data_IF_557303886844
#
_entry.id   IF_557303886844
#
_cell.length_a   1.000
_cell.length_b   1.000
_cell.length_c   1.000
_cell.angle_alpha   90.00
_cell.angle_beta   90.00
_cell.angle_gamma   90.00
#
_symmetry.space_group_name_H-M   'P 1'
#
loop_
_entity.id
_entity.type
_entity.pdbx_description
1 polymer ?
#
# COMPACT_ATOMS: atom_id res chain seq x y z
N UNK A 1 -3.64 11.45 0.07
CA UNK A 1 -5.48 11.31 -0.08
C UNK A 1 -5.99 12.44 -0.38
N UNK A 2 -5.59 13.16 0.32
CA UNK A 2 -6.65 14.90 -0.50
C UNK A 2 -6.08 14.90 -1.68
N UNK A 3 -5.00 14.61 -1.91
CA UNK A 3 -4.39 14.65 -3.52
C UNK A 3 -5.06 13.66 -4.58
N UNK A 4 -5.40 12.86 -4.04
CA UNK A 4 -5.72 11.39 -4.66
C UNK A 4 -7.35 11.44 -5.21
N UNK A 5 -8.36 12.57 -3.85
CA UNK A 5 -9.37 12.51 -4.39
C UNK A 5 -9.46 13.87 -5.12
N UNK A 6 -8.85 14.91 -4.93
CA UNK A 6 -8.96 15.99 -5.46
C UNK A 6 -8.34 15.62 -7.29
N UNK A 7 -7.52 14.85 -7.26
CA UNK A 7 -6.90 14.06 -8.58
C UNK A 7 -8.40 13.84 -9.39
N UNK A 8 -9.03 12.98 -8.84
CA UNK A 8 -9.79 12.05 -9.23
C UNK A 8 -10.69 12.98 -9.18
N UNK A 9 -11.62 13.88 -9.01
CA UNK A 9 -12.41 14.94 -9.11
C UNK A 9 -12.12 15.58 -10.33
N UNK A 10 -11.05 16.41 -10.11
CA UNK A 10 -10.48 17.15 -11.63
C UNK A 10 -10.40 16.13 -12.70
N UNK A 11 -10.06 14.96 -12.61
CA UNK A 11 -9.87 14.39 -14.19
C UNK A 11 -11.27 13.29 -14.39
N UNK A 12 -12.36 14.06 -13.92
CA UNK A 12 -13.85 13.12 -14.02
C UNK A 12 -13.45 11.60 -14.12
N UNK A 13 -12.33 10.86 -13.96
CA UNK A 13 -11.75 9.83 -13.82
C UNK A 13 -13.11 8.60 -12.97
N UNK A 14 -13.49 7.60 -13.90
CA UNK A 14 -14.41 6.82 -13.40
C UNK A 14 -13.30 5.50 -12.63
N UNK A 15 -11.90 5.61 -13.17
CA UNK A 15 -10.57 4.76 -12.75
C UNK A 15 -10.48 4.51 -11.33
N UNK A 16 -10.61 4.50 -10.34
CA UNK A 16 -10.19 4.35 -8.98
C UNK A 16 -9.11 2.92 -8.33
N UNK A 17 -8.40 2.80 -7.10
CA UNK A 17 -7.94 1.92 -7.16
C UNK A 17 -8.78 0.59 -6.24
N UNK A 18 -8.24 -0.30 -6.55
CA UNK A 18 -8.96 -1.74 -6.19
C UNK A 18 -9.39 -1.38 -4.46
N UNK A 19 -8.20 -1.50 -3.72
CA UNK A 19 -8.74 -1.42 -2.45
C UNK A 19 -9.34 -0.01 -1.63
N UNK A 20 -9.60 1.19 -2.72
CA UNK A 20 -10.39 2.33 -2.95
C UNK A 20 -11.80 1.86 -2.69
N UNK A 21 -12.07 1.02 -3.74
CA UNK A 21 -13.63 0.20 -3.90
C UNK A 21 -13.87 -0.46 -2.84
N UNK A 22 -13.29 -1.26 -2.42
CA UNK A 22 -13.26 -2.09 -1.66
C UNK A 22 -14.04 -1.56 -0.42
N UNK A 23 -13.20 -0.73 0.17
CA UNK A 23 -13.42 0.45 1.52
C UNK A 23 -14.78 0.93 1.47
N UNK A 24 -15.01 1.91 0.64
CA UNK A 24 -15.95 2.54 -0.31
C UNK A 24 -17.13 1.71 -0.52
N UNK A 25 -17.37 0.82 -0.80
CA UNK A 25 -18.08 0.03 -1.52
C UNK A 25 -19.43 -0.53 -0.22
N UNK A 26 -18.89 -0.91 0.51
CA UNK A 26 -19.91 -1.32 2.14
C UNK A 26 -20.57 0.13 2.56
N UNK A 27 -19.59 0.90 2.21
CA UNK A 27 -20.08 2.46 2.85
C UNK A 27 -21.20 3.33 1.75
N UNK A 28 -20.80 2.60 0.80
CA UNK A 28 -22.80 3.24 -0.42
C UNK A 28 -23.85 3.44 0.20
N UNK A 29 -23.98 1.95 1.11
CA UNK A 29 -25.06 1.51 1.55
C UNK A 29 -25.43 2.46 2.77
N UNK A 30 -25.00 3.47 3.27
CA UNK A 30 -25.41 5.09 4.06
C UNK A 30 -25.32 6.05 3.33
N UNK A 31 -25.62 6.00 1.79
CA UNK A 31 -26.10 6.64 0.57
C UNK A 31 -25.37 7.39 -0.03
N UNK A 32 -25.44 8.41 -0.27
CA UNK A 32 -24.17 8.95 -1.39
C UNK A 32 -23.07 9.97 -1.03
N UNK A 33 -22.94 9.42 -0.02
CA UNK A 33 -21.79 10.44 1.45
C UNK A 33 -21.09 9.31 1.43
N UNK A 34 -21.01 8.04 1.66
CA UNK A 34 -19.93 7.23 1.85
C UNK A 34 -18.82 7.46 1.91
N UNK A 35 -18.30 7.66 0.78
CA UNK A 35 -17.18 8.22 0.73
C UNK A 35 -16.07 9.48 1.33
N UNK A 36 -17.29 9.96 1.61
CA UNK A 36 -17.18 11.37 2.31
C UNK A 36 -16.66 11.22 4.42
N UNK A 37 -17.68 9.97 4.17
CA UNK A 37 -17.68 9.48 5.79
C UNK A 37 -16.04 8.63 5.88
N UNK A 38 -16.08 7.85 4.95
CA UNK A 38 -14.68 6.82 5.21
C UNK A 38 -13.33 7.88 5.14
N UNK A 39 -13.06 8.97 4.06
CA UNK A 39 -12.52 9.88 4.30
C UNK A 39 -12.01 10.65 5.31
N UNK A 40 -13.37 11.18 6.29
CA UNK A 40 -13.29 12.05 7.20
C UNK A 40 -13.19 10.64 8.89
N UNK A 41 -13.68 9.66 8.37
CA UNK A 41 -12.90 9.03 9.60
C UNK A 41 -11.54 8.67 9.15
N UNK A 42 -10.67 8.25 8.55
CA UNK A 42 -9.07 8.01 8.22
C UNK A 42 -8.46 9.30 8.93
N UNK A 43 -8.87 10.83 7.99
CA UNK A 43 -8.55 11.82 8.70
C UNK A 43 -8.87 12.33 10.27
N UNK A 44 -9.71 11.80 10.58
CA UNK A 44 -10.43 11.59 12.12
C UNK A 44 -9.17 10.96 13.09
N UNK A 45 -8.65 9.11 12.29
CA UNK A 45 -8.22 8.43 12.80
C UNK A 45 -6.64 8.76 12.67
N UNK A 46 -5.82 9.60 11.89
CA UNK A 46 -4.70 10.09 11.67
C UNK A 46 -4.54 11.39 12.63
N UNK A 47 -5.56 12.32 12.47
CA UNK A 47 -5.45 13.17 13.95
C UNK A 47 -5.73 12.98 15.36
N UNK A 48 -6.44 12.28 15.15
CA UNK A 48 -6.29 11.17 17.01
C UNK A 48 -5.24 10.50 17.02
N UNK A 49 -4.52 9.92 16.33
CA UNK A 49 -2.93 9.08 16.87
C UNK A 49 -2.29 9.89 16.74
N UNK A 50 -2.29 11.40 15.75
CA UNK A 50 -1.43 12.59 16.14
C UNK A 50 -1.22 13.05 17.80
N UNK A 51 -2.63 13.71 17.99
CA UNK A 51 -2.67 14.41 19.35
C UNK A 51 -2.37 12.76 20.33
N UNK A 52 -3.00 12.07 20.37
CA UNK A 52 -2.24 11.02 21.03
C UNK A 52 -0.88 10.87 21.23
N UNK A 53 0.21 10.90 20.20
CA UNK A 53 1.04 10.67 20.22
C UNK A 53 1.78 12.05 20.52
N UNK A 54 1.75 13.36 20.36
CA UNK A 54 1.74 14.25 21.15
C UNK A 54 1.55 14.49 22.56
N UNK A 55 0.77 14.06 23.28
CA UNK A 55 0.95 14.17 24.61
C UNK A 55 1.94 13.70 25.29
N UNK A 56 2.44 12.37 24.53
CA UNK A 56 3.42 11.42 25.11
C UNK A 56 4.80 11.98 24.82
N UNK A 57 4.79 12.74 23.49
CA UNK A 57 6.23 11.89 22.74
C UNK A 57 6.63 13.85 21.88
N UNK A 58 5.83 14.93 22.38
CA UNK A 58 5.87 16.48 21.60
C UNK A 58 6.28 16.19 20.44
N UNK A 59 5.86 15.79 19.58
CA UNK A 59 6.12 15.77 17.92
C UNK A 59 6.77 17.13 17.73
N UNK A 60 7.64 17.07 17.10
CA UNK A 60 8.86 17.84 16.01
C UNK A 60 7.56 17.55 14.66
N UNK A 61 7.47 18.80 13.79
CA UNK A 61 7.11 18.56 12.17
C UNK A 61 8.43 17.88 11.20
N UNK A 62 9.51 17.80 12.01
CA UNK A 62 10.69 17.32 11.25
C UNK A 62 11.08 15.79 11.24
N UNK A 63 9.86 15.38 12.36
CA UNK A 63 10.09 14.15 11.99
C UNK A 63 9.57 13.36 10.44
N UNK A 64 8.82 14.06 9.91
CA UNK A 64 8.70 14.03 8.80
C UNK A 64 9.31 13.92 7.64
N UNK A 65 10.59 14.42 8.05
CA UNK A 65 11.73 14.61 6.68
C UNK A 65 12.48 13.26 7.01
N UNK A 66 13.30 12.85 8.21
CA UNK A 66 13.57 11.12 8.21
C UNK A 66 12.51 10.26 7.92
N UNK A 67 11.78 10.24 7.82
CA UNK A 67 10.60 9.20 7.92
C UNK A 67 10.02 8.96 6.35
N UNK A 68 10.43 10.54 5.53
CA UNK A 68 10.50 10.27 3.98
C UNK A 68 11.32 9.78 3.44
N UNK A 69 12.76 10.24 3.97
CA UNK A 69 14.24 10.00 3.17
C UNK A 69 14.25 8.45 3.91
N UNK A 70 13.81 8.09 5.16
CA UNK A 70 13.72 6.12 5.35
C UNK A 70 13.15 5.40 3.93
N UNK A 71 11.98 6.00 3.76
CA UNK A 71 10.84 5.32 3.31
C UNK A 71 11.38 5.63 1.74
N UNK A 72 11.72 6.42 1.11
CA UNK A 72 12.33 6.75 -0.04
C UNK A 72 14.00 5.66 0.03
N UNK A 73 14.41 5.33 0.84
CA UNK A 73 15.27 4.35 0.77
C UNK A 73 14.78 2.80 0.44
N UNK A 74 14.04 2.59 0.82
CA UNK A 74 13.11 1.71 1.24
C UNK A 74 12.31 1.47 -0.30
N UNK A 75 11.64 2.24 -0.99
CA UNK A 75 11.06 2.78 -2.18
C UNK A 75 12.30 2.31 -3.10
N UNK A 76 13.49 2.65 -3.10
CA UNK A 76 14.57 2.10 -4.30
C UNK A 76 14.81 0.75 -3.96
N UNK A 77 14.86 0.08 -2.55
CA UNK A 77 15.51 -0.71 -2.47
C UNK A 77 14.39 -2.39 -2.93
N UNK A 78 12.49 -1.49 -3.09
CA UNK A 78 11.82 -2.14 -4.01
C UNK A 78 12.22 -2.32 -5.48
N UNK A 79 12.32 -1.18 -5.50
CA UNK A 79 12.53 -0.78 -7.38
C UNK A 79 13.78 -1.37 -8.05
N UNK A 80 14.72 -1.45 -7.38
CA UNK A 80 16.28 -1.74 -7.78
C UNK A 80 16.59 -3.23 -7.21
N UNK A 81 16.57 -3.39 -6.02
CA UNK A 81 16.91 -4.67 -5.28
C UNK A 81 16.10 -5.57 -5.39
N UNK A 82 14.45 -5.73 -5.46
CA UNK A 82 13.35 -6.48 -5.15
C UNK A 82 13.29 -6.78 -6.65
N UNK A 83 13.52 -5.77 -7.69
CA UNK A 83 13.27 -5.97 -9.09
C UNK A 83 14.77 -7.04 -9.55
N UNK A 84 15.87 -7.01 -9.24
CA UNK A 84 16.87 -7.55 -9.68
C UNK A 84 16.24 -8.93 -9.21
N UNK A 85 16.08 -9.03 -7.96
CA UNK A 85 16.04 -10.36 -7.52
C UNK A 85 14.89 -11.14 -8.57
N UNK A 86 13.67 -10.38 -8.46
CA UNK A 86 12.55 -11.11 -10.17
C UNK A 86 13.00 -10.79 -11.34
N UNK A 87 13.43 -9.96 -11.51
CA UNK A 87 13.63 -10.19 -13.29
C UNK A 87 14.91 -10.37 -13.54
N UNK A 88 16.32 -10.48 -13.07
CA UNK A 88 17.62 -11.37 -13.24
C UNK A 88 18.08 -12.77 -12.44
N UNK A 89 17.38 -12.94 -11.49
CA UNK A 89 17.72 -13.82 -10.63
C UNK A 89 16.57 -15.09 -10.82
N UNK A 90 15.46 -14.85 -10.84
CA UNK A 90 13.85 -15.81 -10.49
C UNK A 90 13.58 -15.76 -12.15
N UNK A 91 13.58 -15.16 -13.03
CA UNK A 91 12.82 -14.60 -14.03
C UNK A 91 13.61 -14.30 -15.27
N UNK A 92 14.65 -14.55 -15.48
CA UNK A 92 15.58 -13.70 -16.92
C UNK A 92 15.10 -13.29 -18.21
N UNK A 93 14.56 -14.44 -18.54
CA UNK A 93 13.80 -14.38 -19.79
C UNK A 93 12.50 -13.85 -19.66
N UNK A 94 11.93 -13.01 -18.82
CA UNK A 94 10.75 -12.78 -18.77
C UNK A 94 10.49 -11.23 -19.82
N UNK A 95 9.77 -11.20 -20.85
CA UNK A 95 9.83 -10.05 -21.58
C UNK A 95 8.82 -8.51 -20.78
N UNK A 96 9.89 -7.64 -20.63
CA UNK A 96 9.07 -6.24 -20.32
C UNK A 96 7.76 -5.99 -20.96
N UNK A 97 6.86 -5.81 -20.81
CA UNK A 97 5.67 -5.39 -21.14
C UNK A 97 5.92 -3.63 -21.09
N UNK A 98 6.37 -2.76 -21.65
CA UNK A 98 5.67 -1.61 -21.75
C UNK A 98 4.37 -1.21 -21.69
N UNK A 99 3.86 -0.64 -20.60
CA UNK A 99 2.48 -0.02 -20.38
C UNK A 99 2.67 1.44 -19.99
N UNK A 100 2.13 2.06 -21.34
CA UNK A 100 1.88 3.32 -21.33
C UNK A 100 0.81 4.27 -20.41
N UNK A 101 0.61 4.51 -19.55
CA UNK A 101 -0.60 5.05 -18.91
C UNK A 101 -0.10 6.42 -18.73
N UNK A 102 -0.89 7.41 -19.38
CA UNK A 102 -0.77 8.75 -18.97
C UNK A 102 -0.49 8.58 -17.25
N UNK A 103 0.51 9.63 -17.34
CA UNK A 103 1.54 10.01 -16.64
C UNK A 103 1.09 10.90 -15.10
N UNK A 104 -0.03 11.69 -15.43
CA UNK A 104 -0.76 12.02 -14.53
C UNK A 104 -1.40 11.22 -13.73
N UNK A 105 -2.23 10.36 -14.05
CA UNK A 105 -3.38 9.38 -13.85
C UNK A 105 -2.73 8.60 -12.97
N UNK A 106 -1.38 8.51 -13.52
CA UNK A 106 -0.39 7.38 -13.12
C UNK A 106 0.18 7.43 -11.82
N UNK A 107 0.59 8.87 -11.44
CA UNK A 107 1.10 9.53 -10.23
C UNK A 107 -0.08 9.93 -9.04
N UNK A 108 -1.35 9.92 -9.76
CA UNK A 108 -2.65 10.25 -8.57
C UNK A 108 -2.75 8.56 -8.17
N UNK A 109 -3.15 7.53 -8.77
CA UNK A 109 -3.28 6.33 -8.61
C UNK A 109 -2.26 5.99 -7.83
N UNK A 110 -1.06 5.86 -8.45
CA UNK A 110 0.03 5.59 -7.13
C UNK A 110 -0.35 5.88 -5.78
N UNK A 111 -0.83 7.04 -5.52
CA UNK A 111 -0.46 8.11 -3.87
C UNK A 111 -2.04 7.66 -3.65
N UNK A 112 -2.62 7.32 -4.39
CA UNK A 112 -3.95 6.62 -4.07
C UNK A 112 -3.70 5.02 -3.25
N UNK A 113 -2.71 4.35 -4.13
CA UNK A 113 -2.70 2.91 -3.81
C UNK A 113 -1.94 2.68 -2.53
N UNK A 114 -0.66 3.60 -2.48
CA UNK A 114 -0.57 3.52 -1.45
C UNK A 114 -1.01 4.52 0.01
N UNK A 115 -1.82 4.85 0.26
CA UNK A 115 -2.79 5.14 1.27
C UNK A 115 -3.88 3.90 1.17
N UNK A 116 -4.84 3.65 0.59
CA UNK A 116 -6.21 3.25 0.60
C UNK A 116 -5.18 1.11 0.68
N UNK A 117 -4.40 1.08 0.26
CA UNK A 117 -3.84 -0.40 0.09
C UNK A 117 -3.25 -0.54 1.54
N UNK A 118 -2.31 0.24 1.90
CA UNK A 118 -1.74 0.04 3.06
C UNK A 118 -3.17 -0.17 4.28
N UNK A 119 -3.95 0.81 4.37
CA UNK A 119 -4.83 0.81 5.50
C UNK A 119 -5.82 -0.68 5.17
N UNK A 120 -6.04 -0.88 4.04
CA UNK A 120 -6.69 -2.34 4.26
C UNK A 120 -5.96 -3.22 4.34
N UNK A 121 -4.89 -3.57 3.85
CA UNK A 121 -4.29 -4.82 4.03
C UNK A 121 -3.26 -4.74 4.84
N UNK A 122 -2.44 -3.26 5.68
CA UNK A 122 -1.68 -3.53 6.88
C UNK A 122 -2.42 -3.12 8.14
N UNK A 123 -3.05 -1.90 8.19
CA UNK A 123 -3.71 -1.89 9.34
C UNK A 123 -4.55 -2.12 9.61
N UNK A 124 -5.55 -2.40 8.47
CA UNK A 124 -6.48 -3.41 9.12
C UNK A 124 -6.63 -5.39 8.54
N UNK A 125 -6.23 -5.81 8.05
CA UNK A 125 -5.83 -7.19 7.58
C UNK A 125 -4.86 -7.63 8.79
N UNK A 126 -3.48 -7.05 8.47
CA UNK A 126 -2.20 -7.77 9.47
C UNK A 126 -2.65 -7.48 10.71
N UNK A 127 -3.40 -6.65 10.74
CA UNK A 127 -3.91 -5.98 12.75
C UNK A 127 -5.06 -7.40 12.85
N UNK A 128 -6.14 -7.10 12.22
CA UNK A 128 -7.25 -8.41 12.37
C UNK A 128 -6.67 -9.96 12.73
N UNK A 129 -5.75 -10.40 11.49
CA UNK A 129 -4.88 -11.37 11.52
C UNK A 129 -3.84 -11.75 13.05
N UNK A 130 -3.13 -10.82 13.50
CA UNK A 130 -2.21 -11.14 14.33
C UNK A 130 -2.92 -10.73 15.52
N UNK A 131 -3.84 -9.90 15.85
CA UNK A 131 -5.05 -9.94 17.01
C UNK A 131 -5.52 -11.24 17.30
N UNK A 132 -6.03 -11.96 15.63
CA UNK A 132 -6.81 -13.53 15.94
C UNK A 132 -5.50 -14.35 16.56
N UNK A 133 -4.87 -14.63 16.01
CA UNK A 133 -3.86 -15.80 15.75
C UNK A 133 -3.27 -15.79 17.11
N UNK A 134 -2.33 -14.49 17.51
CA UNK A 134 -1.46 -14.17 18.84
C UNK A 134 -2.84 -14.48 20.65
N UNK A 135 -3.69 -13.79 19.72
CA UNK A 135 -4.69 -13.37 21.16
C UNK A 135 -5.71 -14.11 21.12
N UNK A 136 -6.72 -14.27 20.45
CA UNK A 136 -7.93 -15.72 19.79
C UNK A 136 -7.53 -17.11 20.47
N UNK A 137 -6.53 -17.38 19.25
CA UNK A 137 -5.94 -18.57 19.29
C UNK A 137 -4.63 -18.49 19.62
N UNK A 138 -4.30 -18.29 20.59
CA UNK A 138 -2.53 -18.23 21.86
C UNK A 138 -1.82 -18.52 20.88
N UNK A 139 -1.37 -18.41 19.39
CA UNK A 139 -0.14 -18.64 18.68
C UNK A 139 0.93 -18.06 18.88
N UNK A 140 2.23 -18.57 19.21
CA UNK A 140 3.03 -18.27 19.78
C UNK A 140 3.70 -16.73 18.80
N UNK A 141 3.88 -15.74 19.33
CA UNK A 141 3.59 -14.11 18.76
C UNK A 141 5.07 -14.09 17.03
N UNK A 142 5.92 -14.75 17.21
CA UNK A 142 6.49 -14.48 16.15
C UNK A 142 5.89 -15.22 15.05
N UNK A 143 5.64 -16.55 15.52
CA UNK A 143 4.83 -17.36 14.03
C UNK A 143 3.58 -16.75 13.76
N UNK A 144 2.72 -16.27 14.87
CA UNK A 144 1.29 -15.44 14.42
C UNK A 144 1.79 -14.20 13.75
N UNK A 145 2.64 -13.69 13.73
CA UNK A 145 3.22 -12.88 12.92
C UNK A 145 3.60 -13.10 11.42
N UNK A 146 4.51 -14.36 11.32
CA UNK A 146 4.95 -14.58 10.04
C UNK A 146 3.58 -14.84 9.46
N UNK A 147 2.98 -15.81 10.21
CA UNK A 147 1.81 -16.04 9.28
C UNK A 147 0.74 -15.33 9.00
N UNK A 148 0.74 -13.73 9.79
CA UNK A 148 0.05 -12.61 9.19
C UNK A 148 0.24 -11.67 8.15
N UNK A 149 1.67 -12.08 7.74
CA UNK A 149 2.58 -11.28 7.09
C UNK A 149 2.41 -12.08 5.44
N UNK A 150 2.74 -13.64 5.68
CA UNK A 150 2.77 -14.21 4.15
C UNK A 150 1.05 -14.18 3.99
N UNK A 151 -0.42 -14.13 4.53
CA UNK A 151 -1.42 -13.99 4.22
C UNK A 151 -1.96 -12.99 3.96
N UNK A 152 -1.37 -12.08 4.46
CA UNK A 152 -1.95 -10.44 3.90
C UNK A 152 -1.17 -10.30 2.54
N UNK A 153 0.21 -10.78 2.43
CA UNK A 153 0.94 -10.48 1.02
C UNK A 153 0.30 -11.40 0.13
N UNK A 154 -0.44 -12.58 0.42
CA UNK A 154 -0.91 -13.04 -0.49
C UNK A 154 -2.17 -12.89 -1.08
N UNK A 155 -2.94 -12.38 -0.57
CA UNK A 155 -4.59 -11.27 -0.32
C UNK A 155 -4.40 -10.48 -1.31
N UNK A 156 -3.38 -9.58 -0.84
CA UNK A 156 -2.72 -8.20 -1.70
C UNK A 156 -2.45 -8.74 -3.12
N UNK A 157 -1.32 -9.75 -3.00
CA UNK A 157 -1.01 -10.02 -4.55
C UNK A 157 -2.40 -10.98 -5.65
N UNK A 158 -3.42 -11.47 -5.00
CA UNK A 158 -4.88 -11.62 -5.43
C UNK A 158 -5.48 -10.53 -5.77
N UNK A 159 -5.41 -9.93 -5.14
CA UNK A 159 -6.58 -8.99 -5.30
C UNK A 159 -6.04 -7.80 -6.31
N UNK A 160 -4.69 -7.55 -6.86
CA UNK A 160 -4.40 -7.35 -8.17
C UNK A 160 -4.78 -8.17 -9.23
N UNK A 161 -5.10 -9.23 -9.47
CA UNK A 161 -6.13 -10.19 -10.41
C UNK A 161 -7.33 -9.84 -10.54
N UNK A 162 -8.20 -9.15 -9.61
CA UNK A 162 -9.49 -8.96 -10.06
C UNK A 162 -10.21 -7.27 -9.93
N UNK A 163 -11.10 -7.18 -10.64
CA UNK A 163 -11.72 -5.79 -11.11
C UNK A 163 -11.24 -5.52 -11.87
N UNK A 164 -11.58 -4.05 -12.47
CA UNK A 164 -11.50 -3.46 -14.14
C UNK A 164 -9.77 -2.96 -14.03
N UNK A 165 -9.22 -2.92 -13.21
CA UNK A 165 -7.68 -2.51 -13.46
C UNK A 165 -6.50 -3.83 -13.15
N UNK A 166 -7.73 -4.81 -12.93
CA UNK A 166 -6.59 -6.20 -12.67
C UNK A 166 -5.22 -6.44 -13.72
N UNK A 167 -4.48 -7.14 -13.06
CA UNK A 167 -2.93 -7.42 -13.98
C UNK A 167 -3.49 -8.52 -15.19
N UNK A 168 -2.63 -8.39 -16.20
CA UNK A 168 -2.31 -10.17 -16.41
C UNK A 168 -1.77 -10.62 -15.81
N UNK A 169 -1.80 -11.69 -15.18
CA UNK A 169 -1.29 -13.29 -14.52
C UNK A 169 0.01 -13.55 -15.44
N UNK A 170 1.08 -13.01 -14.39
CA UNK A 170 2.34 -13.78 -15.29
C UNK A 170 3.11 -14.13 -13.73
N UNK A 171 4.01 -15.47 -13.92
CA UNK A 171 4.54 -15.88 -12.61
C UNK A 171 5.64 -14.57 -12.14
N UNK A 172 6.02 -13.60 -12.86
CA UNK A 172 7.02 -12.50 -13.13
C UNK A 172 5.88 -11.55 -11.75
N UNK A 173 5.14 -11.03 -12.13
CA UNK A 173 4.39 -10.30 -11.69
C UNK A 173 4.21 -10.92 -10.28
N UNK A 174 3.33 -11.82 -10.43
CA UNK A 174 2.80 -12.46 -8.61
C UNK A 174 3.75 -12.88 -8.21
N UNK A 175 5.06 -12.76 -8.68
CA UNK A 175 6.06 -13.13 -7.35
C UNK A 175 6.56 -11.75 -7.14
N UNK A 176 6.74 -10.71 -7.92
CA UNK A 176 6.78 -9.22 -7.73
C UNK A 176 6.02 -8.66 -6.48
N UNK A 177 4.52 -9.19 -6.68
CA UNK A 177 4.01 -8.63 -5.89
C UNK A 177 3.44 -9.41 -4.67
N UNK A 178 3.63 -9.93 -4.83
CA UNK A 178 4.02 -11.34 -3.60
C UNK A 178 5.40 -10.80 -2.50
N UNK A 179 6.38 -11.03 -2.85
CA UNK A 179 7.37 -10.49 -2.14
C UNK A 179 7.56 -8.67 -1.94
N UNK A 180 6.99 -8.03 -2.89
CA UNK A 180 6.68 -6.76 -2.40
C UNK A 180 5.66 -6.47 -1.23
N UNK A 181 4.58 -7.35 -1.10
CA UNK A 181 3.48 -7.39 -0.30
C UNK A 181 4.23 -7.98 1.34
N UNK A 182 4.96 -8.93 1.14
CA UNK A 182 5.93 -8.94 2.37
C UNK A 182 6.52 -8.24 3.08
N UNK A 183 7.36 -7.29 2.33
CA UNK A 183 8.32 -6.37 2.00
C UNK A 183 7.87 -4.85 3.13
N UNK A 184 6.69 -4.79 2.22
CA UNK A 184 5.93 -3.91 3.13
C UNK A 184 4.88 -4.13 4.02
N UNK A 185 4.74 -5.41 4.25
CA UNK A 185 4.17 -5.95 5.46
C UNK A 185 5.29 -5.65 6.80
N UNK A 186 6.45 -5.89 6.40
CA UNK A 186 7.37 -5.94 7.70
C UNK A 186 7.56 -4.54 7.94
N UNK A 187 7.81 -3.73 6.44
CA UNK A 187 8.21 -2.33 7.39
C UNK A 187 6.71 -1.81 8.43
N UNK A 188 5.82 -2.19 7.99
CA UNK A 188 4.30 -1.88 8.76
C UNK A 188 4.37 -2.64 10.21
N UNK A 189 5.13 -3.50 10.52
CA UNK A 189 5.21 -4.27 11.73
C UNK A 189 6.30 -3.39 12.56
N UNK A 190 7.16 -2.99 11.92
CA UNK A 190 8.69 -2.95 12.56
C UNK A 190 8.76 -1.41 12.44
N UNK A 191 8.36 -0.64 11.80
CA UNK A 191 8.53 0.96 11.57
C UNK A 191 7.35 1.23 11.69
N UNK A 192 5.96 1.23 11.26
CA UNK A 192 4.29 1.48 11.29
C UNK A 192 3.82 1.87 10.08
N UNK A 193 2.88 2.36 10.25
CA UNK A 193 2.20 2.29 8.65
C UNK A 193 2.51 3.60 8.15
N UNK A 194 3.01 5.17 8.65
CA UNK A 194 3.29 6.52 7.86
C UNK A 194 4.39 6.02 6.61
N UNK A 195 5.46 5.16 7.26
CA UNK A 195 6.56 4.50 6.84
C UNK A 195 6.07 3.90 5.13
N UNK A 196 5.20 2.60 5.82
CA UNK A 196 4.70 2.06 4.51
C UNK A 196 3.78 2.45 3.47
N UNK A 197 3.28 3.66 4.09
CA UNK A 197 2.32 4.40 3.34
C UNK A 197 3.47 5.37 1.66
N UNK A 198 4.52 5.90 2.29
CA UNK A 198 5.21 6.39 1.82
C UNK A 198 6.14 5.98 1.16
N UNK A 199 6.75 4.49 1.57
CA UNK A 199 7.28 3.46 0.93
C UNK A 199 6.81 3.02 -0.67
N UNK A 200 5.90 2.33 -0.27
CA UNK A 200 4.74 2.26 -0.94
C UNK A 200 4.45 3.13 -2.79
N UNK A 201 3.86 4.54 -1.61
CA UNK A 201 4.02 5.28 -2.78
C UNK A 201 4.81 5.84 -3.59
N UNK A 202 6.19 5.77 -2.97
CA UNK A 202 7.16 6.91 -3.78
C UNK A 202 7.70 5.13 -4.71
N UNK A 203 7.39 4.60 -4.34
CA UNK A 203 7.87 3.47 -5.18
C UNK A 203 7.23 3.32 -6.34
N UNK A 204 5.73 3.49 -6.34
CA UNK A 204 4.84 3.43 -7.63
C UNK A 204 4.95 4.69 -8.71
N UNK A 205 4.90 5.58 -7.73
CA UNK A 205 5.58 7.51 -8.71
C UNK A 205 6.42 7.14 -9.15
N UNK A 206 8.04 6.56 -8.55
CA UNK A 206 8.92 6.68 -9.41
C UNK A 206 8.62 5.63 -10.58
N UNK A 207 8.20 4.26 -10.04
CA UNK A 207 7.98 3.78 -11.31
C UNK A 207 7.27 4.15 -13.00
N UNK A 208 6.42 5.18 -12.16
CA UNK A 208 4.99 5.95 -13.48
C UNK A 208 6.63 7.18 -14.12
N UNK A 209 7.17 7.69 -13.03
CA UNK A 209 8.25 8.65 -13.72
C UNK A 209 9.38 8.47 -14.92
N UNK A 210 10.25 6.89 -13.71
CA UNK A 210 11.39 6.40 -14.62
C UNK A 210 10.75 5.12 -13.92
N UNK A 211 10.72 4.18 -14.57
CA UNK A 211 10.57 2.80 -14.99
C UNK A 211 12.05 2.49 -14.39
N UNK A 212 11.98 1.37 -13.13
CA UNK A 212 12.80 0.83 -12.69
C UNK A 212 13.53 -0.67 -13.80
N UNK A 213 14.61 -0.44 -14.58
CA UNK A 213 15.16 -1.18 -15.45
C UNK A 213 16.51 -1.71 -14.65
N UNK A 214 15.83 -3.22 -14.39
CA UNK A 214 16.71 -4.20 -13.42
C UNK A 214 16.79 -5.28 -14.50
#
# INVERSE_FOLDING_TARGET
MVTYEVGIAIQGSCVKNTADIIVKTPLALLGKNGSLIFNSLVIIFLFASVFYIEKEYRLSPVIFIPMFIESTVYALFMGYGLGFVVYKVLFPYALSLHFSKDMWMGIILSVGAGVYEEIVFRLLLITLLYFTLTTLLRIYKPIGAIISIITAALIFTFMHYVGNLSDSFTYTNFTFRFLAGIVLSAIFMFRGLGIAVYTHAIYDVLSVLKPFHV
#
